data_IF_455376194554
#
_entry.id   IF_455376194554
#
_cell.length_a   1.000
_cell.length_b   1.000
_cell.length_c   1.000
_cell.angle_alpha   90.00
_cell.angle_beta   90.00
_cell.angle_gamma   90.00
#
_symmetry.space_group_name_H-M   'P 1'
#
loop_
_entity.id
_entity.type
_entity.pdbx_description
1 polymer ?
#
# COMPACT_ATOMS: atom_id res chain seq x y z
N UNK A 1 9.45 -1.28 -20.81
CA UNK A 1 8.19 -0.18 -20.96
C UNK A 1 9.32 0.35 -19.90
N UNK A 2 8.51 2.14 -20.50
CA UNK A 2 9.22 2.91 -20.40
C UNK A 2 9.70 3.37 -18.82
N UNK A 3 10.30 3.75 -18.03
CA UNK A 3 10.85 3.92 -16.84
C UNK A 3 9.20 5.04 -16.14
N UNK A 4 9.45 6.01 -16.83
CA UNK A 4 8.29 7.15 -16.62
C UNK A 4 6.92 6.48 -16.62
N UNK A 5 6.50 5.62 -17.34
CA UNK A 5 5.59 4.45 -17.09
C UNK A 5 5.02 3.87 -16.01
N UNK A 6 6.14 3.24 -15.76
CA UNK A 6 6.49 2.18 -14.35
C UNK A 6 6.30 3.55 -13.22
N UNK A 7 7.18 4.62 -13.20
CA UNK A 7 7.08 5.39 -12.16
C UNK A 7 5.70 6.08 -12.09
N UNK A 8 5.10 6.61 -12.81
CA UNK A 8 3.50 7.03 -12.71
C UNK A 8 2.97 5.68 -12.31
N UNK A 9 2.67 4.72 -12.64
CA UNK A 9 2.16 3.76 -12.32
C UNK A 9 2.24 3.19 -10.80
N UNK A 10 3.78 3.54 -10.55
CA UNK A 10 3.73 3.26 -9.01
C UNK A 10 3.28 4.08 -8.25
N UNK A 11 3.42 5.59 -8.31
CA UNK A 11 2.92 7.00 -7.62
C UNK A 11 1.33 6.82 -7.64
N UNK A 12 0.33 6.51 -8.80
CA UNK A 12 -1.12 6.46 -8.71
C UNK A 12 -1.08 5.20 -7.76
N UNK A 13 -0.23 4.01 -7.55
CA UNK A 13 -0.84 3.51 -7.21
C UNK A 13 -0.20 3.64 -5.48
N UNK A 14 0.56 4.04 -5.13
CA UNK A 14 1.09 4.13 -3.68
C UNK A 14 0.36 5.41 -3.23
N UNK A 15 -0.32 6.37 -4.12
CA UNK A 15 -1.48 7.10 -3.56
C UNK A 15 -2.63 6.36 -3.34
N UNK A 16 -3.34 5.86 -4.71
CA UNK A 16 -4.63 4.87 -3.82
C UNK A 16 -4.53 4.18 -2.66
N UNK A 17 -3.36 3.77 -2.25
CA UNK A 17 -3.08 2.58 -1.12
C UNK A 17 -3.07 3.63 -0.01
N UNK A 18 -2.19 4.72 0.12
CA UNK A 18 -2.36 5.54 1.51
C UNK A 18 -3.37 6.60 1.56
N UNK A 19 -4.26 6.58 0.77
CA UNK A 19 -5.37 7.29 0.73
C UNK A 19 -6.42 6.84 0.83
N UNK A 20 -6.64 5.41 0.50
CA UNK A 20 -8.48 4.58 0.43
C UNK A 20 -7.63 2.94 1.38
N UNK A 21 -6.52 2.89 1.90
CA UNK A 21 -6.60 1.93 3.04
C UNK A 21 -7.54 1.20 3.82
N UNK A 22 -8.36 2.08 4.56
CA UNK A 22 -9.32 2.12 5.18
C UNK A 22 -10.46 1.58 4.64
N UNK A 23 -10.79 2.06 3.30
CA UNK A 23 -12.02 1.52 2.66
C UNK A 23 -11.44 0.57 1.56
N UNK A 24 -10.08 0.07 1.64
CA UNK A 24 -10.07 -1.27 1.04
C UNK A 24 -10.13 -2.69 1.76
N UNK A 25 -10.54 -3.70 1.57
CA UNK A 25 -11.04 -4.92 1.71
C UNK A 25 -9.14 -5.14 2.56
N UNK A 26 -8.98 -6.67 3.22
CA UNK A 26 -8.07 -6.86 3.70
C UNK A 26 -7.50 -7.52 2.47
N UNK A 27 -7.78 -8.70 1.64
CA UNK A 27 -7.15 -8.73 1.00
C UNK A 27 -6.99 -7.96 -0.53
N UNK A 28 -7.42 -7.25 -1.00
CA UNK A 28 -6.75 -6.03 -1.65
C UNK A 28 -6.17 -5.18 -1.25
N UNK A 29 -5.53 -4.60 0.06
CA UNK A 29 -4.58 -4.30 0.44
C UNK A 29 -3.66 -5.12 0.56
N UNK A 30 -3.53 -6.33 0.72
CA UNK A 30 -2.37 -6.97 0.99
C UNK A 30 -2.03 -7.51 -0.97
N UNK A 31 -2.93 -7.10 -1.52
CA UNK A 31 -2.84 -7.42 -3.42
C UNK A 31 -2.48 -6.16 -4.28
N UNK A 32 -2.42 -5.14 -3.65
CA UNK A 32 -1.89 -3.74 -4.08
C UNK A 32 -0.31 -3.63 -3.72
N UNK A 33 -0.31 -3.50 -1.79
CA UNK A 33 1.09 -4.10 -1.56
C UNK A 33 2.02 -4.31 -2.27
N UNK A 34 1.23 -5.82 -2.85
CA UNK A 34 2.14 -6.42 -3.66
C UNK A 34 2.69 -6.09 -5.28
N UNK A 35 1.64 -5.61 -5.63
CA UNK A 35 1.33 -4.95 -6.59
C UNK A 35 2.31 -3.82 -6.59
N UNK A 36 2.36 -3.09 -5.70
CA UNK A 36 3.76 -1.65 -5.20
C UNK A 36 5.19 -2.64 -5.49
N UNK A 37 5.38 -3.79 -5.19
CA UNK A 37 6.76 -4.34 -4.79
C UNK A 37 6.91 -5.03 -5.91
N UNK A 38 5.93 -5.81 -6.76
CA UNK A 38 6.69 -5.59 -7.98
C UNK A 38 6.72 -4.91 -8.95
N UNK A 39 5.80 -3.41 -8.75
CA UNK A 39 6.77 -2.53 -9.78
C UNK A 39 7.52 -1.82 -9.43
N UNK A 40 8.34 -1.99 -7.88
CA UNK A 40 9.65 -1.71 -7.51
C UNK A 40 10.69 -2.61 -8.55
N UNK A 41 10.80 -3.71 -8.33
CA UNK A 41 11.26 -4.43 -8.87
C UNK A 41 11.70 -4.37 -10.69
N UNK A 42 9.99 -3.98 -11.36
CA UNK A 42 10.73 -3.74 -12.40
C UNK A 42 11.45 -2.24 -12.56
N UNK A 43 11.19 -1.06 -11.80
CA UNK A 43 11.85 -0.08 -11.74
C UNK A 43 13.16 -0.16 -11.84
N UNK A 44 14.01 -0.66 -10.58
CA UNK A 44 14.78 -1.34 -10.28
C UNK A 44 15.80 -1.33 -11.44
N UNK A 45 14.90 -2.45 -12.67
CA UNK A 45 15.74 -3.06 -13.86
C UNK A 45 15.83 -2.10 -15.05
N UNK A 46 15.18 -0.86 -14.85
CA UNK A 46 14.92 0.24 -16.02
C UNK A 46 15.63 1.31 -15.32
N UNK A 47 15.82 1.94 -14.27
CA UNK A 47 16.23 2.60 -13.61
C UNK A 47 17.50 3.08 -14.24
N UNK A 48 17.98 4.21 -14.87
CA UNK A 48 19.06 4.68 -15.01
C UNK A 48 20.43 4.61 -14.16
N UNK A 49 21.66 4.04 -14.57
CA UNK A 49 22.80 3.97 -13.73
C UNK A 49 23.18 5.26 -13.25
N UNK A 50 22.65 6.19 -12.85
CA UNK A 50 23.58 7.41 -13.17
C UNK A 50 23.45 8.02 -11.03
N UNK A 51 24.11 9.46 -11.47
CA UNK A 51 24.13 9.83 -9.61
C UNK A 51 21.95 10.28 -8.79
N UNK A 52 21.33 10.11 -9.82
CA UNK A 52 19.78 10.16 -9.58
C UNK A 52 19.36 9.21 -9.06
N UNK A 53 19.89 8.13 -9.18
CA UNK A 53 19.13 6.41 -9.22
C UNK A 53 19.20 6.45 -7.62
N UNK A 54 19.83 6.70 -6.53
CA UNK A 54 19.89 6.67 -5.20
C UNK A 54 18.37 7.52 -4.75
N UNK A 55 18.45 8.47 -5.09
CA UNK A 55 17.24 9.46 -4.61
C UNK A 55 16.16 8.76 -5.20
N UNK A 56 16.15 7.74 -6.75
CA UNK A 56 14.96 7.11 -7.52
C UNK A 56 14.51 6.18 -6.24
N UNK A 57 15.52 5.51 -5.55
CA UNK A 57 15.38 3.94 -5.01
C UNK A 57 14.92 4.55 -3.35
N UNK A 58 15.56 5.83 -2.77
CA UNK A 58 14.92 5.99 -1.45
C UNK A 58 13.51 6.78 -1.54
N UNK A 59 13.25 7.32 -2.98
CA UNK A 59 10.93 7.67 -2.74
C UNK A 59 10.82 7.06 -3.20
N UNK A 60 11.31 5.85 -3.75
CA UNK A 60 10.12 4.10 -4.00
C UNK A 60 10.10 3.67 -2.85
N UNK A 61 11.11 3.27 -1.65
CA UNK A 61 11.58 3.12 -0.35
C UNK A 61 10.25 3.79 0.48
N UNK A 62 10.33 5.16 0.42
CA UNK A 62 9.96 5.86 1.60
C UNK A 62 8.23 5.56 1.14
N UNK A 63 7.52 5.05 0.06
CA UNK A 63 6.49 5.08 -0.42
C UNK A 63 5.44 3.75 0.18
N UNK A 64 6.48 2.73 -0.37
CA UNK A 64 6.29 1.28 0.14
C UNK A 64 5.89 1.68 1.61
N UNK A 65 6.76 2.37 2.36
CA UNK A 65 6.98 2.40 4.04
C UNK A 65 5.71 2.68 4.44
N UNK A 66 5.33 4.38 3.44
CA UNK A 66 4.19 4.87 3.64
C UNK A 66 2.60 4.12 3.67
N UNK A 67 2.62 3.26 1.98
CA UNK A 67 1.97 2.47 2.30
C UNK A 67 1.50 1.38 2.86
N UNK A 68 2.21 0.66 3.15
CA UNK A 68 2.07 -0.28 4.10
C UNK A 68 2.34 -0.10 5.93
N UNK A 69 2.51 0.90 6.12
CA UNK A 69 1.72 2.03 6.97
C UNK A 69 0.21 2.57 7.23
N UNK A 70 0.10 2.71 6.39
CA UNK A 70 -1.22 2.95 5.98
C UNK A 70 -2.38 1.58 6.16
N UNK A 71 -1.61 0.68 5.66
CA UNK A 71 -2.18 -0.86 5.83
C UNK A 71 -2.39 -0.96 6.81
N UNK A 72 -1.23 -1.14 7.49
CA UNK A 72 -1.45 -1.82 9.13
C UNK A 72 -2.48 -0.44 10.08
N UNK A 73 -2.43 0.56 9.73
CA UNK A 73 -3.20 1.77 10.57
C UNK A 73 -4.51 0.70 10.04
N UNK A 74 -5.19 0.66 8.89
CA UNK A 74 -6.44 0.00 8.76
C UNK A 74 -6.63 -0.88 9.59
N UNK A 75 -5.76 -2.03 9.16
CA UNK A 75 -6.38 -3.93 10.09
C UNK A 75 -6.63 -3.30 11.66
N UNK A 76 -5.38 -2.26 12.21
CA UNK A 76 -5.38 -1.98 13.72
C UNK A 76 -6.84 -1.42 13.97
N UNK A 77 -7.50 -0.44 13.01
CA UNK A 77 -9.09 0.16 13.31
C UNK A 77 -10.32 -0.51 12.74
N UNK A 78 -9.95 -2.16 12.37
CA UNK A 78 -10.90 -3.13 11.71
C UNK A 78 -10.86 -3.81 12.98
N UNK A 79 -9.87 -3.90 13.41
CA UNK A 79 -9.98 -4.99 14.92
C UNK A 79 -10.17 -4.29 16.15
N UNK A 80 -10.11 -3.08 16.18
CA UNK A 80 -10.93 -2.01 17.25
C UNK A 80 -12.37 -2.13 17.11
N UNK A 81 -12.69 -2.07 15.82
CA UNK A 81 -14.06 -2.02 15.30
C UNK A 81 -14.92 -3.39 15.94
N UNK A 82 -14.28 -4.21 15.49
CA UNK A 82 -14.62 -5.88 15.58
C UNK A 82 -14.44 -6.29 17.47
N UNK A 83 -13.41 -5.40 18.07
CA UNK A 83 -13.75 -6.01 19.64
C UNK A 83 -14.61 -4.95 20.23
N UNK A 84 -14.88 -3.85 19.49
CA UNK A 84 -15.84 -3.13 19.73
C UNK A 84 -17.59 -4.04 19.66
N UNK A 85 -17.59 -4.04 18.44
CA UNK A 85 -18.93 -4.79 18.36
C UNK A 85 -18.67 -5.92 18.73
N UNK A 86 -18.03 -6.52 19.82
CA UNK A 86 -18.31 -7.66 20.26
C UNK A 86 -18.26 -7.48 22.08
N UNK A 87 -18.36 -6.42 22.16
CA UNK A 87 -18.12 -5.38 23.56
C UNK A 87 -19.50 -5.16 23.64
N UNK A 88 -20.03 -4.78 22.84
CA UNK A 88 -21.78 -4.11 22.62
C UNK A 88 -22.50 -5.04 22.24
N UNK A 89 -22.14 -6.28 22.50
CA UNK A 89 -23.51 -6.98 22.21
C UNK A 89 -23.58 -7.20 20.75
N UNK A 90 -23.78 -6.15 19.59
CA UNK A 90 -23.75 -6.27 18.09
C UNK A 90 -23.45 -7.86 17.36
N UNK A 91 -22.34 -8.76 18.54
CA UNK A 91 -22.03 -9.85 17.79
C UNK A 91 -23.35 -11.13 17.16
N UNK A 92 -24.75 -10.01 17.82
CA UNK A 92 -25.68 -11.51 17.25
C UNK A 92 -26.97 -11.07 16.12
N UNK A 93 -26.55 -10.23 15.19
CA UNK A 93 -27.60 -9.73 14.59
C UNK A 93 -26.92 -9.74 12.92
N UNK A 94 -25.96 -10.76 12.82
CA UNK A 94 -25.57 -11.08 11.40
C UNK A 94 -25.39 -12.87 11.10
N UNK A 95 -26.75 -12.82 10.85
CA UNK A 95 -26.68 -14.59 10.35
C UNK A 95 -26.95 -13.88 9.02
#
# INVERSE_FOLDING_TARGET
MDYEKLRDHFDVLAQQVVQDATALGEYERKQKLLEMHQLVDRIVEVVPDDDEQADVLCRLEDLVYRANSAINAAEQLENLRKKCALAYGWSSLAD
#
